data_IF_954219882962
#
_entry.id   IF_954219882962
#
_cell.length_a   1.000
_cell.length_b   1.000
_cell.length_c   1.000
_cell.angle_alpha   90.00
_cell.angle_beta   90.00
_cell.angle_gamma   90.00
#
_symmetry.space_group_name_H-M   'P 1'
#
loop_
_entity.id
_entity.type
_entity.pdbx_description
1 polymer ?
#
# COMPACT_ATOMS: atom_id res chain seq x y z
N UNK A 1 -11.86 26.70 53.42
CA UNK A 1 -10.71 28.04 52.78
C UNK A 1 -10.83 28.86 54.59
N UNK A 2 -9.37 28.78 55.06
CA UNK A 2 -9.07 29.23 56.54
C UNK A 2 -7.62 30.19 56.23
N UNK A 3 -8.39 31.14 56.95
CA UNK A 3 -7.32 32.56 57.02
C UNK A 3 -6.62 32.91 58.41
N UNK A 4 -5.18 32.86 57.94
CA UNK A 4 -4.65 33.12 59.23
C UNK A 4 -3.52 34.45 59.26
N UNK A 5 -3.47 35.03 60.62
CA UNK A 5 -2.47 35.95 60.59
C UNK A 5 -0.88 35.29 60.68
N UNK A 6 -0.07 35.67 60.48
CA UNK A 6 1.43 35.09 60.72
C UNK A 6 2.87 35.69 60.03
N UNK A 7 3.60 35.23 60.18
CA UNK A 7 4.87 35.69 60.09
C UNK A 7 5.39 34.75 58.42
N UNK A 8 5.64 35.44 57.46
CA UNK A 8 6.51 35.22 56.42
C UNK A 8 7.82 35.54 56.30
N UNK A 9 8.78 34.61 55.88
CA UNK A 9 10.38 34.62 56.18
C UNK A 9 10.64 34.41 54.53
N UNK A 10 11.38 35.34 54.02
CA UNK A 10 12.11 34.96 52.44
C UNK A 10 13.74 35.30 53.05
N UNK A 11 14.77 33.94 52.47
CA UNK A 11 16.37 34.10 52.64
C UNK A 11 16.61 35.28 51.60
N UNK A 12 16.41 35.66 50.66
CA UNK A 12 16.40 36.60 49.69
C UNK A 12 16.82 38.01 50.22
N UNK A 13 15.79 38.37 50.63
CA UNK A 13 15.98 39.53 51.47
C UNK A 13 16.41 39.80 52.87
N UNK A 14 16.38 38.75 53.28
CA UNK A 14 16.30 38.52 54.78
C UNK A 14 15.31 39.11 55.75
N UNK A 15 14.37 39.53 55.19
CA UNK A 15 13.30 40.11 56.11
C UNK A 15 12.40 39.38 56.50
N UNK A 16 11.67 39.11 57.87
CA UNK A 16 10.51 38.79 58.27
C UNK A 16 9.26 39.87 58.33
N UNK A 17 8.11 39.37 57.44
CA UNK A 17 6.79 40.34 57.54
C UNK A 17 5.83 40.03 57.59
N UNK A 18 4.98 40.71 58.44
CA UNK A 18 3.65 40.19 58.88
C UNK A 18 2.82 39.60 57.49
N UNK A 19 2.34 38.48 57.35
CA UNK A 19 1.12 38.04 56.34
C UNK A 19 0.22 37.49 56.59
N UNK A 20 -0.78 37.40 55.88
CA UNK A 20 -2.17 36.86 55.68
C UNK A 20 -2.04 35.66 54.70
N UNK A 21 -2.29 34.66 55.85
CA UNK A 21 -2.22 33.37 55.13
C UNK A 21 -3.22 32.32 55.11
N UNK A 22 -3.45 32.12 53.78
CA UNK A 22 -4.97 31.32 53.34
C UNK A 22 -4.73 30.02 53.06
N UNK A 23 -5.22 28.88 53.67
CA UNK A 23 -5.22 27.48 53.35
C UNK A 23 -6.32 26.99 52.31
N UNK A 24 -5.99 26.91 51.27
CA UNK A 24 -7.02 26.33 50.29
C UNK A 24 -6.70 24.93 49.98
N UNK A 25 -7.91 24.26 49.61
CA UNK A 25 -7.71 22.77 49.09
C UNK A 25 -6.69 22.36 48.09
N UNK A 26 -6.44 23.63 47.20
CA UNK A 26 -5.34 23.66 45.96
C UNK A 26 -3.83 23.55 46.72
N UNK A 27 -4.08 25.04 47.25
CA UNK A 27 -2.35 25.56 47.35
C UNK A 27 -3.06 26.40 48.48
N UNK A 28 -1.57 27.14 49.45
CA UNK A 28 -1.40 28.03 50.41
C UNK A 28 -1.37 29.27 49.39
N UNK A 29 -1.88 30.24 49.77
CA UNK A 29 -1.70 31.45 49.61
C UNK A 29 -1.56 32.68 50.83
N UNK A 30 -0.01 33.37 50.28
CA UNK A 30 0.50 33.98 51.18
C UNK A 30 0.46 35.52 50.87
N UNK A 31 -0.33 36.92 52.00
CA UNK A 31 -0.58 38.15 51.15
C UNK A 31 0.19 38.47 52.44
N UNK A 32 1.23 39.30 51.47
CA UNK A 32 2.45 40.15 52.65
C UNK A 32 2.45 41.65 51.73
N UNK A 33 2.74 42.90 52.39
CA UNK A 33 2.59 43.95 52.21
C UNK A 33 4.28 44.21 52.03
N UNK A 34 4.50 45.02 50.92
CA UNK A 34 6.03 45.38 50.56
C UNK A 34 6.14 46.38 51.66
N UNK A 35 7.63 46.56 51.04
CA UNK A 35 7.85 48.44 52.11
C UNK A 35 7.37 49.18 51.36
N UNK A 36 7.29 49.86 49.81
CA UNK A 36 6.22 50.56 49.66
C UNK A 36 4.98 50.70 49.65
N UNK A 37 4.18 49.77 50.60
CA UNK A 37 2.73 49.16 51.27
C UNK A 37 2.09 48.53 49.51
N UNK A 38 2.32 48.45 48.71
CA UNK A 38 2.23 47.41 48.16
C UNK A 38 1.70 46.42 48.20
N UNK A 39 0.53 45.36 48.29
CA UNK A 39 -0.19 43.84 48.44
C UNK A 39 1.10 42.86 47.56
N UNK A 40 1.30 42.23 47.93
CA UNK A 40 1.73 40.73 47.03
C UNK A 40 1.28 39.49 47.40
N UNK A 41 0.88 38.85 46.30
CA UNK A 41 0.78 37.34 46.89
C UNK A 41 1.77 36.50 46.09
N UNK A 42 2.26 35.53 47.11
CA UNK A 42 2.94 34.35 46.94
C UNK A 42 1.77 32.90 47.44
N UNK A 43 2.10 32.25 46.51
CA UNK A 43 1.45 30.89 46.63
C UNK A 43 2.01 29.49 46.55
N UNK A 44 1.78 29.06 47.10
CA UNK A 44 2.62 27.64 47.64
C UNK A 44 1.81 26.11 47.29
N UNK A 45 2.15 25.29 46.26
CA UNK A 45 1.71 24.02 46.07
C UNK A 45 1.50 22.93 47.77
N UNK A 46 0.33 22.11 47.68
CA UNK A 46 0.82 21.61 49.25
C UNK A 46 2.31 20.60 48.89
N UNK A 47 2.18 20.12 47.25
CA UNK A 47 3.42 19.29 47.25
C UNK A 47 4.64 19.41 47.38
N UNK A 48 5.18 20.80 47.02
CA UNK A 48 6.25 21.53 47.62
C UNK A 48 6.48 21.77 48.58
N UNK A 49 5.30 22.03 49.65
CA UNK A 49 5.75 22.11 51.19
C UNK A 49 5.85 21.35 52.26
N UNK A 50 6.99 21.36 53.12
CA UNK A 50 7.49 21.23 54.06
C UNK A 50 6.84 21.79 55.13
N UNK A 51 7.14 20.61 56.31
CA UNK A 51 6.34 20.74 58.25
C UNK A 51 7.43 20.70 58.71
N UNK A 52 7.97 21.82 59.25
CA UNK A 52 9.71 21.57 59.66
C UNK A 52 9.07 21.53 61.17
N UNK A 53 7.81 22.53 61.30
CA UNK A 53 7.40 22.86 63.36
C UNK A 53 5.89 22.20 63.20
N UNK A 54 4.91 22.24 63.90
CA UNK A 54 3.94 22.01 64.37
C UNK A 54 3.45 23.52 63.69
N UNK A 55 3.77 24.46 64.34
CA UNK A 55 3.31 25.89 63.65
C UNK A 55 4.20 26.51 62.29
N UNK A 56 5.10 25.83 62.05
CA UNK A 56 5.77 26.40 60.86
C UNK A 56 5.53 25.56 59.64
N UNK A 57 5.68 26.19 58.43
CA UNK A 57 5.73 25.60 56.94
C UNK A 57 6.72 26.12 56.05
N UNK A 58 7.78 25.54 55.78
CA UNK A 58 8.89 25.82 54.69
C UNK A 58 8.84 25.32 53.02
N UNK A 59 9.04 26.26 52.68
CA UNK A 59 9.14 25.87 51.19
C UNK A 59 10.75 25.68 50.99
N UNK A 60 11.18 24.41 50.12
CA UNK A 60 12.33 23.78 49.89
C UNK A 60 12.62 24.38 48.43
N UNK A 61 13.06 25.57 48.43
CA UNK A 61 13.65 25.77 47.24
C UNK A 61 14.70 27.61 47.93
N UNK A 62 15.69 28.05 46.53
CA UNK A 62 16.26 28.89 46.67
C UNK A 62 15.02 30.00 45.64
N UNK A 63 14.64 31.45 46.92
CA UNK A 63 14.90 31.20 47.90
C UNK A 63 14.44 30.66 49.10
N UNK A 64 14.65 30.67 50.22
CA UNK A 64 14.33 29.70 51.43
C UNK A 64 12.90 30.23 52.10
N UNK A 65 11.73 29.92 51.95
CA UNK A 65 11.15 30.79 52.13
C UNK A 65 10.07 29.84 53.47
N UNK A 66 9.61 30.65 55.00
CA UNK A 66 8.96 29.94 55.86
C UNK A 66 7.90 30.72 56.46
N UNK A 67 6.96 30.22 56.96
CA UNK A 67 5.70 30.91 57.42
C UNK A 67 6.00 30.53 58.90
N UNK A 68 5.35 30.85 59.75
CA UNK A 68 5.01 30.74 60.95
C UNK A 68 3.72 31.67 61.50
N UNK A 69 2.81 30.00 62.58
CA UNK A 69 1.24 31.06 62.51
C UNK A 69 1.72 30.25 64.08
N UNK A 70 1.08 31.18 64.62
CA UNK A 70 0.56 31.31 66.39
C UNK A 70 -0.83 30.72 66.70
N UNK A 71 -1.37 30.61 65.25
CA UNK A 71 -3.15 29.89 65.92
C UNK A 71 -3.14 28.42 66.48
N UNK A 72 -3.97 28.48 67.36
CA UNK A 72 -4.09 27.01 67.69
C UNK A 72 -4.80 25.93 66.43
N UNK A 73 -5.39 25.93 66.13
CA UNK A 73 -6.02 25.65 64.82
C UNK A 73 -5.35 25.52 63.78
N UNK A 74 -3.95 25.97 63.45
CA UNK A 74 -3.37 26.25 62.19
C UNK A 74 -2.61 24.55 62.13
N UNK A 75 -2.08 24.04 62.87
CA UNK A 75 -1.53 22.09 62.90
C UNK A 75 -2.62 21.71 62.76
N UNK A 76 -3.54 21.53 62.90
CA UNK A 76 -4.70 20.40 62.77
C UNK A 76 -5.07 20.88 61.02
N UNK A 77 -5.22 22.09 60.62
CA UNK A 77 -5.78 22.27 59.37
C UNK A 77 -4.55 22.04 58.20
N UNK A 78 -3.50 22.41 58.51
CA UNK A 78 -2.34 21.78 57.65
C UNK A 78 -1.87 20.17 57.60
N UNK A 79 -2.19 19.62 58.69
CA UNK A 79 -2.14 18.40 58.49
C UNK A 79 -3.31 17.39 57.94
N UNK A 80 -4.86 17.96 58.23
CA UNK A 80 -5.92 17.50 57.64
C UNK A 80 -5.60 18.25 55.75
N UNK A 81 -5.24 18.54 55.34
CA UNK A 81 -4.92 19.62 54.07
C UNK A 81 -3.66 18.40 53.29
N UNK A 82 -2.63 18.15 54.42
CA UNK A 82 -1.32 17.16 53.69
C UNK A 82 -2.00 15.64 53.93
N UNK A 83 -2.68 15.19 54.67
CA UNK A 83 -2.94 13.89 54.37
C UNK A 83 -4.16 13.86 53.48
N UNK A 84 -4.52 14.71 52.78
CA UNK A 84 -5.54 15.10 51.75
C UNK A 84 -5.36 15.39 50.53
N UNK A 85 -4.11 15.27 50.09
CA UNK A 85 -3.22 16.14 48.84
C UNK A 85 -3.12 15.58 47.53
N UNK A 86 -3.92 15.53 46.53
CA UNK A 86 -3.93 14.75 45.82
C UNK A 86 -2.54 15.39 44.49
N UNK A 87 -1.13 14.62 44.69
CA UNK A 87 -0.54 15.04 44.19
C UNK A 87 -0.55 15.15 42.64
N UNK A 88 0.30 15.68 41.67
CA UNK A 88 0.00 16.11 40.83
C UNK A 88 1.00 15.26 39.65
N UNK A 89 1.35 14.01 40.61
CA UNK A 89 1.41 12.50 39.73
C UNK A 89 0.43 11.63 39.29
N UNK A 90 -1.15 11.89 40.04
CA UNK A 90 -2.31 11.38 39.53
C UNK A 90 -2.90 11.61 38.54
N UNK A 91 -2.53 13.00 38.12
CA UNK A 91 -3.26 13.54 36.58
C UNK A 91 -1.94 13.07 35.40
N UNK A 92 -0.78 13.01 35.71
CA UNK A 92 0.53 12.57 34.64
C UNK A 92 0.15 11.17 34.47
N UNK A 93 -0.25 10.51 35.25
CA UNK A 93 -0.55 8.76 34.60
C UNK A 93 -1.53 8.85 33.48
N UNK A 94 -3.03 9.72 33.97
CA UNK A 94 -4.02 9.44 33.58
C UNK A 94 -3.60 9.60 31.67
N UNK A 95 -3.32 10.96 31.93
CA UNK A 95 -2.87 11.52 30.56
C UNK A 95 -2.02 11.09 29.68
N UNK A 96 -1.29 10.00 30.07
CA UNK A 96 -0.55 9.34 29.38
C UNK A 96 -1.16 7.77 28.78
N UNK A 97 -1.82 7.33 29.79
CA UNK A 97 -2.10 6.43 29.19
C UNK A 97 -3.67 6.40 28.07
N UNK A 98 -4.12 7.19 28.09
CA UNK A 98 -4.74 8.15 27.30
C UNK A 98 -4.53 8.37 26.27
N UNK A 99 -3.37 8.80 25.96
CA UNK A 99 -2.33 9.51 24.44
C UNK A 99 -1.90 7.85 24.31
N UNK A 100 -1.45 6.94 24.86
CA UNK A 100 -0.90 5.76 24.66
C UNK A 100 -2.15 4.96 23.92
N UNK A 101 -3.74 5.08 24.77
CA UNK A 101 -4.75 4.38 24.13
C UNK A 101 -4.77 5.19 22.48
N UNK A 102 -4.97 6.31 22.47
CA UNK A 102 -5.55 6.76 21.29
C UNK A 102 -3.87 6.47 19.88
N UNK A 103 -2.79 6.52 20.74
CA UNK A 103 -1.85 6.27 19.16
C UNK A 103 -1.78 4.69 18.70
N UNK A 104 -2.47 4.07 19.76
CA UNK A 104 -2.94 2.72 19.54
C UNK A 104 -4.11 2.01 18.95
N UNK A 105 -5.14 2.93 18.97
CA UNK A 105 -6.15 3.30 17.96
C UNK A 105 -6.27 3.54 16.45
N UNK A 106 -5.26 4.77 16.74
CA UNK A 106 -4.85 5.70 15.05
C UNK A 106 -4.00 4.33 14.57
N UNK A 107 -2.63 4.04 15.06
CA UNK A 107 -2.15 2.49 14.45
C UNK A 107 -2.63 1.57 14.00
N UNK A 108 -3.80 1.22 14.84
CA UNK A 108 -4.58 0.29 14.64
C UNK A 108 -5.77 0.57 13.24
N UNK A 109 -6.43 1.88 13.53
CA UNK A 109 -6.97 2.21 12.24
C UNK A 109 -5.81 2.28 10.77
N UNK A 110 -4.65 3.11 11.25
CA UNK A 110 -3.69 2.71 9.83
C UNK A 110 -3.32 1.62 9.45
N UNK A 111 -3.43 0.80 10.41
CA UNK A 111 -2.80 -0.90 9.96
C UNK A 111 -4.54 -1.75 8.95
N UNK A 112 -5.20 -0.98 9.90
CA UNK A 112 -6.77 -2.01 9.33
C UNK A 112 -6.88 -0.83 7.67
N UNK A 113 -6.61 0.26 7.39
CA UNK A 113 -7.02 1.00 6.27
C UNK A 113 -5.72 0.15 5.31
N UNK A 114 -4.77 0.26 6.05
CA UNK A 114 -3.28 -0.17 4.87
C UNK A 114 -3.65 -2.26 4.59
N UNK A 115 -3.92 -2.41 5.13
CA UNK A 115 -4.30 -3.88 5.00
C UNK A 115 -5.15 -4.81 4.47
N UNK A 116 -6.31 -4.14 4.54
CA UNK A 116 -7.34 -4.37 4.39
C UNK A 116 -8.47 -3.04 3.65
N UNK A 117 -8.45 -2.36 3.62
CA UNK A 117 -9.71 -1.12 3.42
C UNK A 117 -8.73 -1.05 1.96
N UNK A 118 -7.47 -0.70 1.53
CA UNK A 118 -6.68 -0.20 0.50
C UNK A 118 -6.88 -1.59 -0.45
N UNK A 119 -6.64 -2.54 -0.07
CA UNK A 119 -6.48 -3.84 -1.01
C UNK A 119 -8.09 -4.22 -1.92
N UNK A 120 -8.74 -4.01 -0.34
CA UNK A 120 -10.58 -3.85 -0.80
C UNK A 120 -10.71 -3.10 -2.20
N UNK A 121 -10.41 -1.72 -2.14
CA UNK A 121 -11.12 -0.63 -2.65
C UNK A 121 -10.34 -0.65 -3.89
N UNK A 122 -9.13 -0.89 -4.04
CA UNK A 122 -8.36 -0.94 -4.93
C UNK A 122 -8.48 -2.29 -5.89
N UNK A 123 -9.28 -3.49 -5.15
CA UNK A 123 -9.38 -4.26 -6.47
C UNK A 123 -11.02 -4.21 -7.25
N UNK A 124 -11.83 -3.20 -6.28
CA UNK A 124 -13.20 -3.15 -6.57
C UNK A 124 -12.74 -1.69 -7.60
N UNK A 125 -12.01 -0.76 -7.47
CA UNK A 125 -11.74 -0.05 -8.62
C UNK A 125 -11.26 -0.63 -9.90
N UNK A 126 -10.37 -1.09 -9.17
CA UNK A 126 -9.42 -2.01 -11.06
C UNK A 126 -10.57 -2.69 -11.89
N UNK A 127 -11.28 -3.46 -11.40
CA UNK A 127 -12.83 -3.91 -12.28
C UNK A 127 -13.26 -3.06 -13.14
N UNK A 128 -13.45 -1.91 -12.72
CA UNK A 128 -14.41 -0.31 -13.18
C UNK A 128 -14.07 0.55 -13.66
N UNK A 129 -12.66 0.30 -13.65
CA UNK A 129 -11.57 1.32 -14.49
C UNK A 129 -12.64 1.16 -15.81
N UNK A 130 -12.34 2.97 -16.52
CA UNK A 130 -12.58 2.61 -18.48
C UNK A 130 -11.80 2.51 -18.86
N UNK A 131 -12.09 1.85 -19.74
CA UNK A 131 -10.46 0.93 -20.78
C UNK A 131 -9.64 2.32 -21.53
N UNK A 132 -10.42 3.58 -21.51
CA UNK A 132 -9.56 4.31 -21.98
C UNK A 132 -8.42 5.13 -20.61
N UNK A 133 -8.24 4.63 -19.74
CA UNK A 133 -7.58 4.84 -18.82
C UNK A 133 -6.41 3.32 -18.65
N UNK A 134 -6.73 2.28 -18.56
CA UNK A 134 -5.88 1.00 -19.38
C UNK A 134 -5.29 1.39 -20.84
N UNK A 135 -6.17 2.25 -21.14
CA UNK A 135 -5.37 2.11 -22.91
C UNK A 135 -4.13 3.23 -22.31
N UNK A 136 -4.16 4.14 -22.12
CA UNK A 136 -3.18 5.38 -21.94
C UNK A 136 -1.93 4.76 -20.51
N UNK A 137 -2.57 4.12 -19.49
CA UNK A 137 -1.85 3.82 -19.11
C UNK A 137 -0.43 2.40 -19.89
N UNK A 138 -1.28 1.75 -20.43
CA UNK A 138 -0.74 0.79 -21.09
C UNK A 138 0.37 1.51 -22.68
N UNK A 139 0.15 2.51 -23.04
CA UNK A 139 0.40 2.87 -23.70
C UNK A 139 1.74 3.71 -23.18
N UNK A 140 1.50 4.61 -22.08
CA UNK A 140 3.03 4.98 -21.18
C UNK A 140 3.88 3.38 -20.99
N UNK A 141 3.49 2.55 -20.26
CA UNK A 141 4.16 1.30 -20.36
C UNK A 141 4.84 1.24 -21.59
N UNK A 142 4.29 0.85 -22.67
CA UNK A 142 4.42 0.31 -23.60
C UNK A 142 5.78 0.87 -24.17
N UNK A 143 5.38 2.31 -24.27
CA UNK A 143 6.64 3.46 -24.94
C UNK A 143 8.33 3.56 -24.17
N UNK A 144 7.58 3.18 -23.05
CA UNK A 144 9.18 2.99 -21.81
C UNK A 144 9.54 1.40 -22.14
N UNK A 145 9.32 0.60 -22.02
CA UNK A 145 9.33 -0.23 -22.37
C UNK A 145 10.40 -0.89 -24.00
N UNK A 146 9.20 -0.68 -24.66
CA UNK A 146 10.00 -0.67 -26.36
C UNK A 146 11.12 -0.32 -26.91
N UNK A 147 11.68 1.04 -26.00
CA UNK A 147 12.86 1.72 -26.35
C UNK A 147 13.92 0.86 -25.95
N UNK A 148 14.04 -0.25 -24.97
CA UNK A 148 15.05 -1.30 -24.62
C UNK A 148 15.14 -2.69 -25.70
N UNK A 149 14.20 -2.59 -26.89
CA UNK A 149 13.95 -3.64 -27.55
C UNK A 149 14.38 -3.61 -28.54
N UNK A 150 14.33 -4.20 -29.49
CA UNK A 150 14.55 -4.40 -31.03
C UNK A 150 13.41 -4.90 -31.75
N UNK A 151 12.77 -3.83 -32.44
CA UNK A 151 11.32 -4.41 -32.98
C UNK A 151 11.78 -5.17 -34.48
N UNK A 152 10.88 -6.27 -34.91
CA UNK A 152 11.05 -6.84 -35.77
C UNK A 152 9.33 -6.52 -36.29
N UNK A 153 9.65 -5.51 -37.45
CA UNK A 153 8.65 -5.07 -38.34
C UNK A 153 7.82 -5.97 -39.38
N UNK A 154 8.28 -6.80 -40.00
CA UNK A 154 7.85 -7.73 -40.30
C UNK A 154 6.74 -8.63 -40.36
N UNK A 155 7.62 -9.42 -38.74
CA UNK A 155 6.95 -10.34 -37.94
C UNK A 155 6.14 -9.62 -36.81
N UNK A 156 6.04 -8.20 -36.63
CA UNK A 156 5.49 -7.82 -36.10
C UNK A 156 3.57 -7.22 -37.04
N UNK A 157 3.89 -7.25 -38.28
CA UNK A 157 3.02 -6.99 -39.02
C UNK A 157 1.91 -8.36 -39.51
N UNK A 158 2.59 -9.89 -39.29
CA UNK A 158 2.12 -10.75 -39.31
C UNK A 158 1.77 -11.43 -38.30
N UNK A 159 2.00 -10.70 -37.06
CA UNK A 159 1.61 -11.19 -36.05
C UNK A 159 -0.03 -10.38 -35.75
N UNK A 160 -0.08 -9.56 -35.97
CA UNK A 160 -1.08 -8.64 -36.24
C UNK A 160 -2.39 -9.12 -37.09
N UNK A 161 -1.64 -9.29 -38.26
CA UNK A 161 -2.49 -10.13 -39.26
C UNK A 161 -3.20 -11.34 -39.00
N UNK A 162 -2.24 -12.04 -38.09
CA UNK A 162 -2.63 -13.43 -37.57
C UNK A 162 -3.80 -13.24 -36.10
N UNK A 163 -3.63 -12.12 -35.53
CA UNK A 163 -4.53 -12.30 -34.46
C UNK A 163 -5.93 -11.52 -35.25
N UNK A 164 -5.85 -10.79 -36.25
CA UNK A 164 -6.94 -10.07 -37.15
C UNK A 164 -7.92 -11.32 -37.21
N UNK A 165 -6.57 -12.57 -38.01
CA UNK A 165 -7.56 -13.68 -38.73
C UNK A 165 -7.94 -14.59 -37.54
N UNK A 166 -7.98 -14.58 -36.51
CA UNK A 166 -8.57 -14.76 -35.40
C UNK A 166 -9.97 -14.56 -35.34
N UNK A 167 -10.22 -13.22 -35.81
CA UNK A 167 -11.63 -12.55 -35.44
C UNK A 167 -11.83 -12.25 -34.19
N UNK A 168 -11.49 -12.41 -33.23
CA UNK A 168 -11.56 -12.37 -31.47
C UNK A 168 -12.94 -10.57 -31.70
N UNK A 169 -13.77 -10.71 -31.45
CA UNK A 169 -14.59 -9.54 -30.90
C UNK A 169 -14.08 -8.83 -29.89
N UNK A 170 -13.01 -7.85 -30.02
CA UNK A 170 -12.52 -7.06 -29.03
C UNK A 170 -12.60 -6.10 -28.27
N UNK A 171 -13.29 -5.70 -27.17
CA UNK A 171 -12.95 -4.08 -26.68
C UNK A 171 -12.10 -3.28 -26.21
N UNK A 172 -10.55 -3.67 -26.74
CA UNK A 172 -9.41 -3.60 -26.56
C UNK A 172 -8.89 -2.77 -27.83
N UNK A 173 -8.42 -1.79 -28.53
CA UNK A 173 -7.52 -2.26 -29.76
C UNK A 173 -6.38 -2.86 -29.46
N UNK A 174 -6.38 -3.95 -29.98
CA UNK A 174 -5.14 -4.59 -29.43
C UNK A 174 -3.98 -4.64 -30.59
N UNK A 175 -3.01 -4.63 -30.03
CA UNK A 175 -1.91 -4.46 -31.04
C UNK A 175 -0.65 -5.46 -30.37
N UNK A 176 -0.24 -6.14 -31.57
CA UNK A 176 1.07 -7.07 -31.12
C UNK A 176 2.10 -6.79 -31.33
N UNK A 177 3.19 -6.55 -31.08
CA UNK A 177 5.08 -6.37 -30.81
C UNK A 177 5.26 -7.62 -31.16
N UNK A 178 6.08 -7.78 -32.06
CA UNK A 178 7.44 -8.84 -31.94
C UNK A 178 8.85 -7.87 -32.09
N UNK A 179 9.54 -8.65 -31.04
CA UNK A 179 10.76 -8.12 -30.84
C UNK A 179 11.66 -9.00 -30.58
N UNK A 180 13.12 -8.91 -31.00
CA UNK A 180 14.15 -9.94 -30.79
C UNK A 180 14.60 -10.32 -29.84
N UNK A 181 14.81 -11.39 -29.01
CA UNK A 181 15.06 -11.80 -27.84
C UNK A 181 15.24 -13.43 -28.10
N UNK A 182 16.43 -13.49 -26.81
CA UNK A 182 17.46 -14.81 -27.29
C UNK A 182 16.38 -15.95 -25.92
N UNK A 183 15.61 -15.59 -25.83
CA UNK A 183 14.50 -16.09 -24.54
C UNK A 183 12.96 -16.14 -25.22
N UNK A 184 12.45 -17.22 -24.74
CA UNK A 184 10.59 -17.40 -24.77
C UNK A 184 10.42 -16.83 -24.28
N UNK A 185 9.31 -15.82 -24.32
CA UNK A 185 8.51 -15.25 -23.38
C UNK A 185 7.40 -14.40 -25.01
N UNK A 186 6.43 -14.03 -23.85
CA UNK A 186 5.05 -13.20 -24.52
C UNK A 186 4.60 -12.51 -22.87
N UNK A 187 4.36 -11.70 -23.12
CA UNK A 187 2.82 -10.61 -22.18
C UNK A 187 2.18 -9.43 -22.59
N UNK A 188 1.31 -9.66 -21.87
CA UNK A 188 0.26 -8.56 -22.51
C UNK A 188 0.34 -7.49 -21.39
N UNK A 189 0.38 -5.55 -21.51
CA UNK A 189 0.32 -4.70 -20.95
C UNK A 189 -1.16 -4.26 -21.19
N UNK A 190 -1.23 -3.39 -20.19
CA UNK A 190 -2.85 -2.78 -20.07
C UNK A 190 -3.03 -2.45 -21.45
N UNK A 191 -4.31 -2.20 -21.77
CA UNK A 191 -4.63 -1.32 -22.81
C UNK A 191 -4.92 -1.99 -24.04
N UNK A 192 -4.11 -3.79 -24.05
CA UNK A 192 -4.10 -4.25 -25.40
C UNK A 192 -2.95 -4.22 -26.06
N UNK A 193 -1.58 -3.68 -25.74
CA UNK A 193 -0.64 -3.79 -26.27
C UNK A 193 0.07 -5.35 -25.94
N UNK A 194 0.66 -5.99 -26.39
CA UNK A 194 0.56 -7.95 -26.19
C UNK A 194 2.20 -7.74 -27.02
N UNK A 195 3.07 -7.97 -26.22
CA UNK A 195 4.95 -8.13 -26.79
C UNK A 195 4.87 -9.77 -27.03
N UNK A 196 5.77 -9.89 -27.76
CA UNK A 196 6.12 -11.57 -28.15
C UNK A 196 7.57 -11.49 -28.72
N UNK A 197 8.15 -12.43 -27.73
CA UNK A 197 10.13 -12.54 -28.19
C UNK A 197 10.14 -13.48 -29.71
N UNK A 198 10.47 -13.02 -30.56
CA UNK A 198 10.72 -13.78 -31.59
C UNK A 198 10.92 -15.54 -31.74
N UNK A 199 11.90 -15.54 -30.62
CA UNK A 199 12.47 -16.65 -30.13
C UNK A 199 11.21 -17.63 -30.10
N UNK A 200 10.19 -17.00 -29.19
CA UNK A 200 9.20 -18.42 -28.80
C UNK A 200 8.57 -18.45 -30.41
N UNK A 201 8.62 -17.74 -31.17
CA UNK A 201 7.88 -17.62 -32.71
C UNK A 201 8.25 -18.82 -33.31
N UNK A 202 9.48 -18.92 -33.01
CA UNK A 202 10.65 -20.00 -34.01
C UNK A 202 10.77 -21.41 -33.77
N UNK A 203 10.25 -21.33 -32.23
CA UNK A 203 10.12 -22.52 -31.76
C UNK A 203 8.61 -23.31 -31.68
N UNK A 204 8.03 -22.76 -32.36
CA UNK A 204 6.29 -23.35 -32.43
C UNK A 204 6.08 -23.87 -33.99
N UNK A 205 5.84 -25.72 -33.94
CA UNK A 205 5.99 -26.04 -35.54
C UNK A 205 3.88 -26.10 -35.53
N UNK A 206 3.51 -25.36 -35.02
CA UNK A 206 1.61 -25.07 -35.54
C UNK A 206 1.82 -24.37 -35.01
N UNK A 207 0.68 -23.59 -36.40
CA UNK A 207 0.22 -22.16 -36.22
C UNK A 207 -1.04 -22.15 -34.99
N UNK A 208 -1.63 -23.47 -34.28
CA UNK A 208 -2.29 -23.39 -33.30
C UNK A 208 -1.54 -23.19 -32.02
N UNK A 209 -0.50 -23.29 -31.91
CA UNK A 209 0.60 -22.80 -30.67
C UNK A 209 -0.07 -21.76 -30.65
N UNK A 210 0.39 -20.39 -32.05
CA UNK A 210 0.64 -19.34 -32.07
C UNK A 210 -0.74 -18.85 -31.53
N UNK A 211 -1.95 -19.52 -32.32
CA UNK A 211 -3.59 -18.94 -31.87
C UNK A 211 -3.96 -19.36 -30.36
N UNK A 212 -3.36 -20.67 -29.71
CA UNK A 212 -3.39 -20.51 -28.09
C UNK A 212 -2.74 -19.47 -27.60
N UNK A 213 -1.50 -19.00 -27.50
CA UNK A 213 -0.10 -18.05 -26.77
C UNK A 213 -1.41 -16.88 -27.18
N UNK A 214 -2.00 -16.09 -28.65
CA UNK A 214 -2.30 -15.04 -28.26
C UNK A 214 -3.64 -15.05 -27.90
N UNK A 215 -4.53 -16.13 -27.56
CA UNK A 215 -5.48 -16.15 -27.05
C UNK A 215 -5.57 -16.50 -25.76
N UNK A 216 -4.44 -16.74 -24.89
CA UNK A 216 -4.10 -16.44 -23.62
C UNK A 216 -3.84 -14.92 -23.24
N UNK A 217 -2.69 -14.91 -23.93
CA UNK A 217 -2.28 -13.18 -23.60
C UNK A 217 -3.81 -11.96 -23.98
N UNK A 218 -4.12 -12.44 -24.94
CA UNK A 218 -6.00 -11.78 -24.41
C UNK A 218 -6.89 -11.24 -24.20
N UNK A 219 -6.63 -13.16 -23.27
CA UNK A 219 -7.96 -13.12 -22.03
C UNK A 219 -6.96 -12.24 -20.73
N UNK A 220 -5.93 -11.95 -20.64
CA UNK A 220 -5.37 -11.52 -19.91
C UNK A 220 -5.66 -9.91 -19.62
N UNK A 221 -5.65 -9.41 -21.01
CA UNK A 221 -6.20 -7.71 -21.33
C UNK A 221 -7.68 -7.86 -20.79
N UNK A 222 -8.23 -9.07 -21.58
CA UNK A 222 -9.84 -9.26 -21.32
C UNK A 222 -10.29 -9.16 -20.08
N UNK A 223 -10.00 -9.91 -19.49
CA UNK A 223 -10.25 -9.95 -17.77
C UNK A 223 -9.47 -8.83 -17.16
N UNK A 224 -8.56 -7.96 -17.55
CA UNK A 224 -7.93 -7.11 -16.74
C UNK A 224 -6.56 -7.88 -15.65
N UNK A 225 -6.33 -8.53 -16.00
CA UNK A 225 -5.73 -9.05 -14.87
C UNK A 225 -4.53 -8.59 -14.84
N UNK A 226 -3.67 -8.01 -15.95
CA UNK A 226 -2.70 -6.91 -16.33
C UNK A 226 -2.61 -5.63 -14.74
N UNK A 227 -3.61 -5.21 -15.07
CA UNK A 227 -3.99 -3.98 -14.61
C UNK A 227 -4.55 -4.09 -13.13
N UNK A 228 -4.80 -5.51 -12.79
CA UNK A 228 -5.34 -5.86 -11.36
C UNK A 228 -4.01 -6.09 -10.70
N UNK A 229 -2.82 -6.63 -11.93
CA UNK A 229 -1.46 -6.99 -10.97
C UNK A 229 -0.67 -6.32 -10.99
N UNK A 230 -0.46 -4.92 -11.41
CA UNK A 230 0.25 -3.94 -11.46
C UNK A 230 -0.23 -3.40 -10.04
N UNK A 231 -1.71 -3.00 -10.52
CA UNK A 231 -2.14 -2.32 -8.90
C UNK A 231 -1.95 -2.75 -7.25
N UNK A 232 -1.90 -4.11 -7.43
CA UNK A 232 -1.44 -5.09 -6.34
C UNK A 232 -0.51 -4.88 -5.98
N UNK A 233 1.04 -4.45 -6.92
CA UNK A 233 2.15 -4.46 -6.99
C UNK A 233 2.55 -3.48 -6.81
N UNK A 234 2.26 -2.32 -7.05
CA UNK A 234 2.64 -0.86 -7.22
C UNK A 234 1.51 0.27 -6.43
N UNK A 235 0.95 -0.86 -5.45
CA UNK A 235 0.26 -0.88 -3.97
C UNK A 235 -0.27 0.70 -3.70
N UNK A 236 -0.77 1.12 -2.75
CA UNK A 236 -1.47 2.82 -2.43
C UNK A 236 -0.74 3.73 -2.81
N UNK A 237 0.49 3.85 -3.55
CA UNK A 237 0.47 5.06 -4.75
C UNK A 237 -0.36 4.98 -5.97
N UNK A 238 -0.29 4.18 -6.72
CA UNK A 238 -1.23 4.03 -7.94
C UNK A 238 -2.20 4.04 -7.76
N UNK A 239 -3.41 3.56 -6.23
CA UNK A 239 -4.28 3.94 -5.95
C UNK A 239 -4.84 5.41 -5.67
N UNK A 240 -3.64 5.83 -5.22
CA UNK A 240 -4.19 7.50 -4.70
C UNK A 240 -4.49 8.14 -6.22
N UNK A 241 -3.09 8.00 -6.91
CA UNK A 241 -3.18 8.62 -8.05
C UNK A 241 -4.63 8.23 -8.82
N UNK A 242 -4.99 7.34 -8.69
CA UNK A 242 -6.28 6.98 -9.49
C UNK A 242 -7.68 7.48 -9.04
N UNK A 243 -7.58 7.69 -7.42
CA UNK A 243 -8.55 8.67 -6.83
C UNK A 243 -8.60 9.90 -7.14
N UNK A 244 -7.61 10.32 -7.15
CA UNK A 244 -7.34 12.01 -7.62
C UNK A 244 -7.20 12.23 -9.09
N UNK A 245 -7.04 11.28 -9.81
CA UNK A 245 -7.55 11.64 -11.36
C UNK A 245 -6.31 12.24 -12.15
N UNK A 246 -5.01 11.94 -11.12
CA UNK A 246 -3.80 12.08 -11.33
C UNK A 246 -2.83 10.99 -12.65
N UNK A 247 -3.28 11.03 -13.65
CA UNK A 247 -3.08 10.29 -14.57
C UNK A 247 -1.49 10.23 -14.70
N UNK A 248 -1.21 11.24 -14.93
CA UNK A 248 0.29 11.78 -14.88
C UNK A 248 1.05 11.23 -13.85
N UNK A 249 0.84 11.51 -12.48
CA UNK A 249 1.94 10.51 -11.33
C UNK A 249 1.70 8.54 -11.90
N UNK A 250 0.75 8.08 -12.42
CA UNK A 250 0.36 6.97 -12.21
C UNK A 250 1.02 6.49 -13.83
N UNK A 251 1.07 7.46 -14.40
CA UNK A 251 1.86 7.10 -15.81
C UNK A 251 3.56 6.87 -14.79
N UNK A 252 4.38 7.70 -14.78
CA UNK A 252 5.47 8.13 -13.95
C UNK A 252 5.86 6.82 -13.36
N UNK A 253 5.13 6.75 -12.38
CA UNK A 253 5.70 5.13 -11.59
C UNK A 253 5.50 3.90 -12.70
N UNK A 254 4.53 3.96 -13.53
CA UNK A 254 4.67 2.39 -14.36
C UNK A 254 5.57 2.85 -14.99
N UNK A 255 6.24 4.00 -15.78
CA UNK A 255 7.69 3.89 -16.72
C UNK A 255 9.38 3.76 -15.74
N UNK A 256 8.70 4.47 -14.71
CA UNK A 256 9.93 4.21 -13.65
C UNK A 256 10.26 2.66 -13.60
N UNK A 257 9.13 2.01 -13.18
CA UNK A 257 8.58 0.54 -12.89
C UNK A 257 8.74 -0.38 -14.04
N UNK A 258 8.96 0.22 -15.45
CA UNK A 258 8.74 -0.89 -16.98
C UNK A 258 9.13 -1.77 -16.66
N UNK A 259 10.37 -2.16 -16.19
CA UNK A 259 11.21 -3.71 -16.08
C UNK A 259 10.61 -4.24 -15.24
N UNK A 260 9.82 -4.17 -14.03
CA UNK A 260 9.26 -5.33 -13.61
C UNK A 260 7.54 -5.39 -14.25
N UNK A 261 7.32 -4.98 -15.14
CA UNK A 261 6.11 -5.24 -15.88
C UNK A 261 6.21 -6.71 -17.12
N UNK A 262 7.26 -7.02 -17.78
CA UNK A 262 7.50 -8.07 -18.08
C UNK A 262 7.77 -9.56 -17.28
N UNK A 263 8.04 -9.11 -15.97
CA UNK A 263 8.43 -10.04 -14.81
C UNK A 263 7.23 -10.03 -14.07
N UNK A 264 6.05 -9.73 -14.28
CA UNK A 264 4.72 -9.84 -13.78
C UNK A 264 4.60 -10.93 -13.73
N UNK A 265 3.77 -11.82 -12.48
CA UNK A 265 3.60 -13.03 -12.03
C UNK A 265 2.31 -13.20 -11.75
N UNK A 266 1.14 -13.89 -12.76
CA UNK A 266 0.09 -14.08 -12.40
C UNK A 266 0.13 -14.84 -11.07
N UNK A 267 -1.52 -15.22 -10.78
CA UNK A 267 -1.52 -16.10 -9.52
C UNK A 267 -2.32 -17.19 -10.44
N UNK A 268 -2.30 -18.53 -9.58
CA UNK A 268 -2.77 -19.59 -10.25
C UNK A 268 -3.91 -19.72 -10.79
N UNK A 269 -5.18 -18.84 -10.13
CA UNK A 269 -6.04 -18.67 -10.51
C UNK A 269 -6.62 -17.79 -11.67
N UNK A 270 -5.49 -16.55 -12.00
CA UNK A 270 -5.51 -15.77 -13.15
C UNK A 270 -5.28 -16.88 -14.53
N UNK A 271 -4.18 -17.02 -14.20
CA UNK A 271 -3.71 -18.44 -15.36
C UNK A 271 -4.38 -19.38 -15.87
N UNK A 272 -5.30 -19.70 -14.76
CA UNK A 272 -6.41 -21.01 -14.89
C UNK A 272 -7.76 -19.78 -16.19
N UNK A 273 -7.82 -18.84 -15.17
CA UNK A 273 -9.08 -17.72 -15.79
C UNK A 273 -8.52 -18.10 -17.34
N UNK A 274 -7.38 -17.12 -17.70
CA UNK A 274 -7.21 -16.70 -18.96
C UNK A 274 -7.06 -18.04 -20.05
N UNK A 275 -6.33 -19.15 -19.53
CA UNK A 275 -6.48 -20.89 -20.00
C UNK A 275 -8.03 -21.01 -20.44
N UNK A 276 -8.79 -21.34 -19.67
CA UNK A 276 -10.00 -21.56 -20.13
C UNK A 276 -10.54 -20.31 -21.08
N UNK A 277 -10.52 -19.28 -20.76
CA UNK A 277 -10.96 -18.33 -21.76
C UNK A 277 -10.62 -18.74 -23.35
N UNK A 278 -8.95 -18.45 -23.26
CA UNK A 278 -8.62 -18.73 -24.47
C UNK A 278 -8.84 -19.96 -25.05
N UNK A 279 -9.26 -21.25 -24.43
CA UNK A 279 -9.47 -22.53 -24.85
C UNK A 279 -10.78 -22.16 -25.65
N UNK A 280 -11.76 -21.70 -24.46
CA UNK A 280 -13.55 -21.38 -25.31
C UNK A 280 -12.64 -20.65 -26.08
N UNK A 281 -12.48 -19.17 -26.87
CA UNK A 281 -11.65 -18.83 -28.35
C UNK A 281 -11.31 -19.46 -28.90
N UNK A 282 -10.65 -20.35 -28.79
CA UNK A 282 -10.54 -21.53 -29.66
C UNK A 282 -11.25 -22.46 -30.00
N UNK A 283 -12.24 -22.94 -29.34
CA UNK A 283 -13.40 -23.70 -29.90
C UNK A 283 -14.35 -22.70 -30.51
N UNK A 284 -14.56 -21.71 -30.35
CA UNK A 284 -15.28 -20.97 -31.03
C UNK A 284 -15.25 -20.56 -32.37
N UNK A 285 -13.90 -20.98 -32.45
CA UNK A 285 -13.41 -20.27 -34.26
C UNK A 285 -13.07 -21.83 -34.87
N UNK A 286 -13.57 -23.08 -34.23
CA UNK A 286 -13.06 -24.58 -34.73
C UNK A 286 -11.86 -24.47 -34.79
N UNK A 287 -10.67 -23.88 -34.43
CA UNK A 287 -9.03 -23.83 -34.07
C UNK A 287 -9.17 -25.37 -33.40
N UNK A 288 -8.11 -25.68 -33.63
CA UNK A 288 -7.23 -27.04 -32.85
C UNK A 288 -7.03 -26.77 -31.43
N UNK A 289 -8.00 -27.15 -30.36
CA UNK A 289 -7.62 -26.57 -29.22
C UNK A 289 -6.66 -27.23 -28.57
N UNK A 290 -5.74 -28.69 -28.87
CA UNK A 290 -4.78 -29.28 -28.61
C UNK A 290 -3.61 -28.20 -28.48
N UNK A 291 -3.66 -27.00 -29.64
CA UNK A 291 -2.43 -25.90 -29.54
C UNK A 291 -2.11 -25.53 -28.10
N UNK A 292 -3.00 -25.24 -27.05
CA UNK A 292 -2.45 -25.48 -25.92
C UNK A 292 -1.33 -26.07 -25.32
N UNK A 293 -1.59 -27.65 -25.50
CA UNK A 293 -1.17 -28.24 -24.97
C UNK A 293 0.30 -28.37 -25.50
N UNK A 294 0.67 -28.04 -26.65
CA UNK A 294 1.84 -28.06 -27.95
C UNK A 294 2.37 -27.04 -27.20
N UNK A 295 1.39 -25.71 -26.95
CA UNK A 295 2.29 -24.60 -26.57
C UNK A 295 2.99 -24.44 -25.17
N UNK A 296 2.19 -25.92 -24.12
CA UNK A 296 2.71 -25.84 -23.05
C UNK A 296 3.93 -26.84 -22.87
N UNK A 297 4.54 -27.66 -23.88
CA UNK A 297 5.18 -28.40 -23.92
C UNK A 297 6.17 -27.50 -25.48
N UNK A 298 6.18 -27.14 -26.00
CA UNK A 298 7.27 -26.27 -26.32
C UNK A 298 7.99 -24.98 -25.22
N UNK A 299 6.62 -24.79 -24.62
CA UNK A 299 7.92 -24.16 -23.40
C UNK A 299 8.26 -24.83 -22.37
N UNK A 300 7.99 -26.11 -21.96
CA UNK A 300 8.42 -27.04 -21.10
C UNK A 300 9.88 -27.53 -21.66
N UNK A 301 10.06 -27.61 -23.02
CA UNK A 301 11.02 -28.10 -23.47
C UNK A 301 12.26 -26.98 -23.52
N UNK A 302 11.81 -25.68 -23.34
CA UNK A 302 13.18 -24.75 -23.12
C UNK A 302 12.90 -24.18 -22.20
N UNK A 303 12.69 -24.93 -20.91
CA UNK A 303 12.19 -24.73 -19.56
C UNK A 303 13.57 -25.76 -19.21
N UNK A 304 13.92 -26.94 -19.19
CA UNK A 304 15.36 -27.60 -19.23
C UNK A 304 16.19 -27.46 -19.67
N UNK A 305 16.71 -26.07 -20.84
CA UNK A 305 18.06 -26.12 -21.45
C UNK A 305 18.18 -24.67 -20.84
N UNK A 306 17.40 -23.31 -20.47
CA UNK A 306 17.49 -22.02 -20.03
C UNK A 306 16.50 -22.42 -18.53
N UNK A 307 16.18 -21.03 -17.87
CA UNK A 307 14.75 -20.95 -16.99
C UNK A 307 14.79 -20.18 -18.18
N UNK A 308 12.88 -20.36 -18.82
CA UNK A 308 12.50 -19.62 -19.31
C UNK A 308 11.61 -18.72 -18.55
N UNK A 309 11.86 -17.37 -19.77
CA UNK A 309 11.42 -15.66 -19.06
C UNK A 309 9.75 -16.28 -18.31
N UNK A 310 9.19 -16.58 -19.35
CA UNK A 310 7.89 -17.31 -19.52
C UNK A 310 7.50 -18.27 -18.09
N UNK A 311 8.41 -19.55 -17.78
CA UNK A 311 7.96 -20.06 -17.08
C UNK A 311 7.67 -19.29 -15.66
N UNK A 312 8.48 -17.96 -15.24
CA UNK A 312 8.29 -17.32 -14.75
C UNK A 312 7.21 -16.34 -14.13
N UNK A 313 6.99 -15.95 -15.16
CA UNK A 313 5.53 -15.39 -15.04
C UNK A 313 4.35 -16.38 -15.24
N UNK A 314 4.29 -17.27 -16.16
CA UNK A 314 3.19 -18.15 -15.81
C UNK A 314 3.97 -19.59 -15.71
N UNK A 315 3.33 -19.75 -14.24
CA UNK A 315 3.82 -21.58 -13.71
C UNK A 315 2.95 -21.72 -13.73
N UNK A 316 3.52 -23.74 -13.15
CA UNK A 316 2.96 -24.46 -13.21
C UNK A 316 2.39 -25.53 -14.61
N UNK A 317 2.82 -25.66 -15.76
CA UNK A 317 2.79 -26.15 -17.03
C UNK A 317 2.19 -27.72 -16.97
N UNK A 318 2.65 -28.52 -15.63
CA UNK A 318 1.99 -30.08 -15.93
C UNK A 318 0.66 -29.71 -15.32
N UNK A 319 -0.06 -28.82 -14.73
CA UNK A 319 -1.18 -29.38 -14.63
C UNK A 319 -1.98 -28.34 -14.87
N UNK A 320 -1.44 -27.52 -15.69
CA UNK A 320 -2.24 -26.83 -17.10
C UNK A 320 -2.58 -27.85 -18.25
N UNK A 321 -1.37 -28.47 -18.70
CA UNK A 321 -1.56 -29.72 -20.04
C UNK A 321 -2.29 -30.18 -19.06
N UNK A 322 -3.07 -30.75 -17.79
CA UNK A 322 -3.98 -31.81 -17.45
C UNK A 322 -4.94 -31.27 -17.11
N UNK A 323 -5.55 -29.81 -16.89
CA UNK A 323 -7.01 -29.27 -17.14
C UNK A 323 -7.28 -28.85 -18.78
N UNK A 324 -6.37 -28.34 -19.37
CA UNK A 324 -6.54 -28.14 -21.14
C UNK A 324 -7.09 -29.67 -21.04
N UNK A 325 -6.50 -30.31 -20.99
CA UNK A 325 -6.57 -31.69 -22.26
C UNK A 325 -8.28 -32.50 -21.19
N UNK A 326 -8.80 -31.96 -19.99
CA UNK A 326 -10.00 -32.29 -19.63
C UNK A 326 -10.68 -31.47 -20.35
N UNK A 327 -10.82 -29.96 -20.27
CA UNK A 327 -11.93 -28.68 -20.75
C UNK A 327 -11.89 -28.74 -22.24
N UNK A 328 -10.95 -29.37 -22.85
CA UNK A 328 -10.89 -29.52 -24.29
C UNK A 328 -12.26 -30.68 -24.73
N UNK A 329 -13.00 -29.82 -26.00
CA UNK A 329 -14.12 -30.73 -26.35
C UNK A 329 -13.31 -31.12 -28.00
N UNK A 330 -13.63 -32.96 -27.87
CA UNK A 330 -13.33 -32.90 -29.28
C UNK A 330 -14.49 -32.62 -30.21
N UNK A 331 -14.21 -31.61 -31.07
CA UNK A 331 -14.50 -31.49 -32.34
C UNK A 331 -14.11 -31.40 -33.66
N UNK A 332 -15.24 -31.21 -34.61
CA UNK A 332 -14.47 -31.62 -35.56
C UNK A 332 -13.59 -29.48 -36.48
N UNK A 333 -12.07 -29.64 -36.23
CA UNK A 333 -11.44 -28.90 -36.19
C UNK A 333 -10.82 -28.99 -37.50
N UNK A 334 -10.77 -27.82 -38.44
CA UNK A 334 -10.34 -27.82 -39.78
C UNK A 334 -9.21 -27.03 -39.53
N UNK A 335 -8.50 -27.26 -40.74
CA UNK A 335 -7.20 -26.50 -40.89
C UNK A 335 -7.17 -25.01 -41.18
N UNK A 336 -7.28 -24.38 -40.81
CA UNK A 336 -7.61 -22.76 -41.65
C UNK A 336 -6.34 -22.03 -42.04
N UNK A 337 -6.46 -22.63 -43.63
CA UNK A 337 -5.38 -22.57 -45.11
C UNK A 337 -4.58 -20.88 -44.57
N UNK A 338 -4.98 -19.61 -44.15
CA UNK A 338 -5.13 -18.26 -44.10
C UNK A 338 -4.44 -18.15 -42.82
N UNK A 339 -5.07 -18.82 -41.62
CA UNK A 339 -3.62 -18.61 -39.76
C UNK A 339 -2.19 -19.62 -40.72
N UNK A 340 -2.60 -20.86 -41.63
CA UNK A 340 -1.31 -21.33 -41.96
C UNK A 340 -0.02 -20.79 -42.31
N UNK A 341 -0.79 -20.13 -43.22
CA UNK A 341 0.14 -19.37 -44.10
C UNK A 341 0.55 -18.14 -43.74
N UNK A 342 -0.25 -17.50 -42.49
CA UNK A 342 0.66 -16.19 -41.78
C UNK A 342 1.66 -16.54 -40.62
N UNK A 343 1.58 -17.78 -40.26
CA UNK A 343 2.28 -18.28 -39.52
C UNK A 343 3.67 -19.04 -39.83
N UNK A 344 3.19 -19.42 -41.36
CA UNK A 344 4.70 -19.62 -42.04
C UNK A 344 5.67 -18.62 -42.61
N UNK A 345 4.87 -17.30 -42.69
CA UNK A 345 5.67 -16.51 -43.08
C UNK A 345 6.25 -15.28 -42.03
N UNK A 346 5.69 -15.68 -40.42
CA UNK A 346 6.10 -15.68 -39.58
C UNK A 346 7.63 -15.53 -39.13
N UNK A 347 7.75 -17.01 -39.18
CA UNK A 347 9.03 -18.04 -39.44
C UNK A 347 9.84 -17.84 -40.72
N UNK A 348 9.39 -17.18 -41.59
CA UNK A 348 11.13 -17.08 -42.76
C UNK A 348 11.44 -15.37 -42.41
#
# INVERSE_FOLDING_TARGET
MQTYNGKYYNSLTDTTVDAAITLTAKQITIEIKDEQGVMRQVFWFWDQVKRPAANMLAYPGYPEQSITVHALTFADTVAYHLAHKKGPQAYAHKGRTVVLSVVTIILGIVALVYFWFIPFLAARIANNIPISYEEKLGQSSYDALIQQYKILPEATQQANAFFQQLHITSRYPVQITVVHEQQSNAFALPGGHIIVYDQLLHEMQHYEELAALLSHEYAHVQLKHTTKTIFRSMGTYMFISLIFGDLGGAGAVVVENANSLKNLQYSRRLEREADLYGLELLQQRHINPQGFEWLFNTLKKQSSLQPAEWLSSHPDLNKRIRYIGRHRRAGNTTTDSSLLRIFININK
#
